data_IF_608910102233
#
_entry.id   IF_608910102233
#
_cell.length_a   1.000
_cell.length_b   1.000
_cell.length_c   1.000
_cell.angle_alpha   90.00
_cell.angle_beta   90.00
_cell.angle_gamma   90.00
#
_symmetry.space_group_name_H-M   'P 1'
#
loop_
_entity.id
_entity.type
_entity.pdbx_description
1 polymer ?
#
# COMPACT_ATOMS: atom_id res chain seq x y z
N UNK A 1 29.57 21.35 23.29
CA UNK A 1 28.87 20.88 22.43
C UNK A 1 27.52 21.28 21.69
N UNK A 2 27.99 21.87 20.04
CA UNK A 2 26.66 22.73 19.74
C UNK A 2 25.31 21.11 19.74
N UNK A 3 24.69 21.62 20.29
CA UNK A 3 22.98 20.98 19.91
C UNK A 3 22.48 21.16 18.48
N UNK A 4 22.36 19.70 17.56
CA UNK A 4 22.22 20.02 16.39
C UNK A 4 20.48 20.08 16.95
N UNK A 5 19.76 21.19 16.53
CA UNK A 5 17.97 20.62 16.64
C UNK A 5 17.69 20.11 15.29
N UNK A 6 16.98 19.40 15.53
CA UNK A 6 16.54 18.63 14.56
C UNK A 6 15.26 18.85 14.38
N UNK A 7 14.26 19.01 13.42
CA UNK A 7 12.86 19.26 13.10
C UNK A 7 12.54 18.71 11.91
N UNK A 8 11.47 17.65 12.51
CA UNK A 8 10.84 16.82 11.07
C UNK A 8 9.79 17.41 10.40
N UNK A 9 10.11 17.73 8.66
CA UNK A 9 9.03 18.05 8.23
C UNK A 9 7.91 17.02 7.97
N UNK A 10 8.15 15.65 8.06
CA UNK A 10 6.83 14.16 8.59
C UNK A 10 5.93 14.98 9.06
N UNK A 11 5.69 15.47 9.56
CA UNK A 11 4.67 16.00 10.41
C UNK A 11 4.25 17.62 9.95
N UNK A 12 4.94 18.15 9.34
CA UNK A 12 4.31 19.20 8.89
C UNK A 12 3.22 19.58 8.28
N UNK A 13 1.90 20.25 8.28
CA UNK A 13 0.79 20.46 7.93
C UNK A 13 0.78 20.64 6.51
N UNK A 14 1.29 21.30 5.74
CA UNK A 14 2.00 21.36 4.27
C UNK A 14 1.90 19.96 3.87
N UNK A 15 2.96 19.12 4.39
CA UNK A 15 3.44 18.01 3.85
C UNK A 15 2.45 16.65 3.95
N UNK A 16 0.84 16.54 4.79
CA UNK A 16 0.22 16.06 4.77
C UNK A 16 -0.67 15.68 3.27
N UNK A 17 -0.82 17.21 2.76
CA UNK A 17 -1.43 17.15 1.62
C UNK A 17 -0.80 16.51 0.00
N UNK A 18 0.46 16.59 0.14
CA UNK A 18 1.56 15.91 -0.41
C UNK A 18 1.86 14.15 -0.78
N UNK A 19 1.52 13.92 0.91
CA UNK A 19 1.26 12.25 1.63
C UNK A 19 -0.10 12.43 0.94
N UNK A 20 -1.36 12.62 0.51
CA UNK A 20 -2.21 12.89 0.18
C UNK A 20 -2.23 12.37 -0.98
N UNK A 21 -1.81 13.12 -2.33
CA UNK A 21 -1.82 13.68 -3.26
C UNK A 21 -0.68 11.99 -3.78
N UNK A 22 0.12 11.96 -3.27
CA UNK A 22 1.50 10.85 -3.30
C UNK A 22 0.57 9.41 -3.31
N UNK A 23 -0.01 9.42 -2.54
CA UNK A 23 -0.70 7.68 -2.19
C UNK A 23 -1.91 7.63 -2.80
N UNK A 24 -2.58 8.33 -3.21
CA UNK A 24 -3.51 8.61 -4.43
C UNK A 24 -3.08 8.19 -5.79
N UNK A 25 -2.22 8.81 -6.68
CA UNK A 25 -1.27 8.45 -7.66
C UNK A 25 -0.67 7.17 -7.95
N UNK A 26 0.27 6.92 -6.45
CA UNK A 26 0.47 4.92 -6.32
C UNK A 26 -1.28 4.40 -6.05
N UNK A 27 -2.16 4.83 -5.44
CA UNK A 27 -3.41 3.99 -5.82
C UNK A 27 -3.47 3.72 -7.46
N UNK A 28 -3.65 4.95 -8.25
CA UNK A 28 -4.08 4.74 -9.36
C UNK A 28 -3.28 4.24 -10.27
N UNK A 29 -1.72 4.11 -10.11
CA UNK A 29 -0.94 3.21 -10.60
C UNK A 29 -1.26 1.75 -10.49
N UNK A 30 -1.31 1.45 -9.21
CA UNK A 30 -1.83 0.12 -9.03
C UNK A 30 -2.51 -0.67 -9.57
N UNK A 31 -3.94 0.54 -9.11
CA UNK A 31 -5.46 0.25 -10.17
C UNK A 31 -5.18 -0.01 -11.39
N UNK A 32 -4.04 0.47 -12.07
CA UNK A 32 -3.52 0.51 -13.76
C UNK A 32 -3.80 -0.69 -13.55
N UNK A 33 -2.00 -1.15 -13.34
CA UNK A 33 -2.05 -1.99 -13.21
C UNK A 33 -2.50 -3.55 -12.95
N UNK A 34 -3.29 -3.58 -12.13
CA UNK A 34 -4.34 -4.37 -11.84
C UNK A 34 -5.14 -5.03 -13.07
N UNK A 35 -5.89 -3.65 -13.47
CA UNK A 35 -6.68 -3.23 -15.03
C UNK A 35 -6.19 -4.22 -16.22
N UNK A 36 -5.08 -3.63 -16.00
CA UNK A 36 -3.76 -4.10 -17.51
C UNK A 36 -3.99 -5.64 -17.65
N UNK A 37 -3.70 -6.14 -16.23
CA UNK A 37 -3.24 -7.61 -16.19
C UNK A 37 -4.71 -8.67 -16.03
N UNK A 38 -5.74 -7.69 -15.79
CA UNK A 38 -7.24 -8.35 -16.31
C UNK A 38 -7.64 -8.38 -17.62
N UNK A 39 -7.12 -7.53 -18.21
CA UNK A 39 -8.10 -6.48 -19.68
C UNK A 39 -6.91 -7.50 -20.92
N UNK A 40 -6.12 -8.04 -20.78
CA UNK A 40 -5.19 -8.91 -21.69
C UNK A 40 -5.85 -10.31 -22.11
N UNK A 41 -7.18 -10.31 -23.15
CA UNK A 41 -7.69 -10.91 -24.44
C UNK A 41 -7.83 -12.71 -23.67
N UNK A 42 -8.32 -13.20 -22.31
CA UNK A 42 -8.33 -14.57 -21.91
C UNK A 42 -8.65 -14.36 -20.93
N UNK A 43 -10.04 -15.11 -20.32
CA UNK A 43 -10.18 -15.95 -18.78
C UNK A 43 -9.02 -16.28 -18.35
N UNK A 44 -8.52 -15.18 -17.32
CA UNK A 44 -7.81 -15.30 -16.41
C UNK A 44 -8.54 -15.40 -15.28
N UNK A 45 -8.98 -16.49 -14.93
CA UNK A 45 -9.76 -16.65 -13.86
C UNK A 45 -9.12 -16.62 -12.35
N UNK A 46 -7.67 -15.86 -12.23
CA UNK A 46 -7.26 -15.69 -11.44
C UNK A 46 -6.61 -14.17 -11.47
N UNK A 47 -7.34 -12.85 -11.38
CA UNK A 47 -6.74 -11.79 -11.12
C UNK A 47 -6.03 -11.98 -9.59
N UNK A 48 -5.08 -12.36 -9.49
CA UNK A 48 -3.83 -12.67 -8.38
C UNK A 48 -4.16 -11.63 -7.51
N UNK A 49 -4.41 -11.77 -5.91
CA UNK A 49 -4.39 -10.88 -4.90
C UNK A 49 -2.90 -9.88 -5.10
N UNK A 50 -3.88 -8.63 -4.31
CA UNK A 50 -2.91 -7.01 -4.48
C UNK A 50 -2.48 -7.24 -3.63
N UNK A 51 -1.30 -7.12 -2.23
CA UNK A 51 -0.51 -7.24 -1.29
C UNK A 51 -0.59 -5.74 -1.18
N UNK A 52 -1.13 -5.02 -0.02
CA UNK A 52 -0.52 -3.57 0.61
C UNK A 52 0.14 -3.64 1.35
N UNK A 53 1.30 -3.33 1.86
CA UNK A 53 2.05 -3.43 3.08
C UNK A 53 2.47 -1.84 3.38
N UNK A 54 1.94 -1.64 4.71
CA UNK A 54 2.47 -0.32 5.23
C UNK A 54 0.91 0.56 4.96
N UNK A 55 0.19 0.64 6.48
CA UNK A 55 -1.20 1.36 6.24
C UNK A 55 -0.97 2.88 7.23
N UNK A 56 0.17 3.43 6.67
CA UNK A 56 0.39 4.85 7.24
C UNK A 56 -0.23 5.65 6.23
N UNK A 57 -0.67 6.98 6.22
CA UNK A 57 -1.02 7.96 5.42
C UNK A 57 -1.18 7.53 3.90
N UNK A 58 0.22 7.08 3.53
CA UNK A 58 0.42 7.22 1.69
C UNK A 58 -0.36 5.96 1.96
N UNK A 59 -0.06 4.76 2.63
CA UNK A 59 -0.77 3.48 2.47
C UNK A 59 -2.17 2.89 2.61
N UNK A 60 -2.76 3.86 3.31
CA UNK A 60 -4.40 3.59 3.47
C UNK A 60 -4.92 4.41 2.37
N UNK A 61 -4.28 5.36 1.82
CA UNK A 61 -5.00 6.49 0.83
C UNK A 61 -4.70 5.44 -0.97
N UNK A 62 -4.00 4.50 -0.52
CA UNK A 62 -3.75 3.79 -1.85
C UNK A 62 -4.43 2.66 -2.20
N UNK A 63 -4.88 2.28 -0.72
CA UNK A 63 -5.94 1.04 -0.66
C UNK A 63 -7.15 1.68 -0.97
N UNK A 64 -7.59 2.45 -0.15
CA UNK A 64 -8.82 3.10 -0.56
C UNK A 64 -8.98 3.69 -2.00
N UNK A 65 -8.33 4.32 -2.51
CA UNK A 65 -8.05 3.99 -4.07
C UNK A 65 -8.18 3.37 -5.14
N UNK A 66 -7.51 2.14 -4.79
CA UNK A 66 -7.70 0.80 -5.09
C UNK A 66 -8.93 0.25 -4.93
N UNK A 67 -9.75 0.06 -4.14
CA UNK A 67 -10.95 0.16 -3.44
C UNK A 67 -11.89 1.00 -4.31
N UNK A 68 -12.42 1.88 -4.29
CA UNK A 68 -12.83 2.76 -4.95
C UNK A 68 -12.80 2.78 -6.07
N UNK A 69 -11.60 2.61 -7.22
CA UNK A 69 -11.41 1.93 -8.31
C UNK A 69 -11.77 0.19 -8.96
N UNK A 70 -12.34 0.01 -7.77
CA UNK A 70 -12.99 -1.61 -8.13
C UNK A 70 -11.97 -3.07 -8.06
N UNK A 71 -10.76 -2.56 -7.55
CA UNK A 71 -10.34 -3.81 -7.07
C UNK A 71 -10.94 -4.59 -5.73
N UNK A 72 -10.90 -5.43 -5.98
CA UNK A 72 -11.81 -6.11 -4.87
C UNK A 72 -11.18 -7.16 -4.35
N UNK A 73 -9.81 -7.30 -4.41
CA UNK A 73 -8.62 -8.65 -4.10
C UNK A 73 -7.70 -8.13 -3.24
N UNK A 74 -7.74 -7.14 -2.69
CA UNK A 74 -6.91 -6.12 -1.71
C UNK A 74 -6.83 -6.70 -0.58
N UNK A 75 -5.69 -7.66 0.12
CA UNK A 75 -4.95 -7.96 0.91
C UNK A 75 -4.05 -6.73 1.80
N UNK A 76 -4.26 -6.51 2.82
CA UNK A 76 -3.21 -5.15 3.53
C UNK A 76 -2.76 -5.99 4.49
N UNK A 77 -1.84 -5.23 5.36
CA UNK A 77 -0.50 -5.90 6.11
C UNK A 77 -0.10 -4.38 6.80
N UNK A 78 -0.05 -4.22 7.79
CA UNK A 78 0.64 -3.21 9.00
C UNK A 78 1.40 -4.27 10.13
N UNK A 79 2.70 -3.85 10.56
CA UNK A 79 2.75 -4.18 12.04
C UNK A 79 2.55 -3.27 13.19
N UNK A 80 1.64 -2.13 12.78
CA UNK A 80 0.59 -1.59 13.88
C UNK A 80 -0.86 -2.25 14.16
N UNK A 81 -0.74 -3.07 15.11
CA UNK A 81 -1.89 -3.61 15.28
C UNK A 81 -3.62 -2.69 15.20
N UNK A 82 -3.46 -1.46 15.51
CA UNK A 82 -4.30 -0.67 15.25
C UNK A 82 -4.62 0.07 13.94
N UNK A 83 -3.76 0.38 13.10
CA UNK A 83 -3.82 -0.14 11.62
C UNK A 83 -4.55 -1.35 10.80
N UNK A 84 -4.41 -2.30 11.64
CA UNK A 84 -5.08 -3.61 11.03
C UNK A 84 -6.42 -3.81 11.94
N UNK A 85 -6.80 -3.10 12.94
CA UNK A 85 -8.07 -3.06 13.36
C UNK A 85 -8.72 -2.25 12.30
N UNK A 86 -8.35 -0.77 12.07
CA UNK A 86 -8.73 0.12 11.11
C UNK A 86 -9.14 -0.37 9.72
N UNK A 87 -8.33 -1.62 9.12
CA UNK A 87 -8.74 -1.73 7.97
C UNK A 87 -9.55 -2.99 8.31
N UNK A 88 -9.41 -3.69 8.81
CA UNK A 88 -10.83 -4.55 9.33
C UNK A 88 -11.90 -4.15 9.71
N UNK A 89 -12.29 -2.67 9.88
CA UNK A 89 -13.74 -2.00 9.95
C UNK A 89 -14.11 -1.71 8.69
N UNK A 90 -13.08 -1.02 7.84
CA UNK A 90 -12.91 -0.75 6.53
C UNK A 90 -13.46 -1.75 5.43
N UNK A 91 -13.09 -3.01 5.59
CA UNK A 91 -13.95 -3.94 5.04
C UNK A 91 -12.48 -4.56 4.23
N UNK A 92 -11.48 -4.04 4.61
CA UNK A 92 -10.16 -5.12 3.66
C UNK A 92 -10.45 -6.37 4.19
N UNK A 93 -9.35 -7.29 3.31
CA UNK A 93 -8.88 -8.61 3.60
C UNK A 93 -7.65 -8.12 4.94
N UNK A 94 -7.74 -8.67 5.95
CA UNK A 94 -6.88 -8.46 6.94
C UNK A 94 -6.19 -10.07 7.16
N UNK A 95 -6.02 -10.89 6.56
CA UNK A 95 -5.89 -12.66 6.98
C UNK A 95 -4.46 -12.45 7.07
N UNK A 96 -3.61 -11.63 6.76
CA UNK A 96 -1.81 -11.96 6.41
C UNK A 96 -1.91 -10.99 8.03
N UNK A 97 -0.88 -12.63 8.68
CA UNK A 97 -0.31 -12.24 10.08
C UNK A 97 1.13 -11.08 9.75
N UNK A 98 1.33 -11.56 8.80
CA UNK A 98 2.97 -11.09 8.42
C UNK A 98 3.50 -10.63 7.02
N UNK A 99 4.13 -10.43 6.64
CA UNK A 99 4.52 -9.88 5.09
C UNK A 99 4.79 -11.01 4.40
N UNK A 100 5.17 -12.46 5.08
CA UNK A 100 5.52 -13.89 3.72
C UNK A 100 4.18 -13.87 4.07
N UNK A 101 2.89 -13.91 4.83
CA UNK A 101 1.85 -14.16 4.51
C UNK A 101 1.38 -13.35 2.76
N UNK A 102 1.46 -11.90 2.76
CA UNK A 102 1.42 -11.34 1.81
C UNK A 102 2.18 -11.42 0.39
N UNK A 103 3.20 -12.03 0.49
CA UNK A 103 4.29 -11.97 -0.38
C UNK A 103 3.70 -13.89 -1.43
N UNK A 104 3.13 -14.31 -0.16
CA UNK A 104 2.71 -16.18 -0.45
C UNK A 104 1.07 -15.63 -1.23
N UNK A 105 0.45 -15.32 -1.04
CA UNK A 105 -0.97 -15.22 -1.27
C UNK A 105 -0.87 -14.20 -2.58
N UNK A 106 0.15 -13.02 -2.47
CA UNK A 106 -0.49 -12.27 -3.77
C UNK A 106 0.33 -11.84 -4.80
N UNK A 107 -0.40 -11.47 -5.85
CA UNK A 107 0.54 -11.80 -7.16
C UNK A 107 1.34 -10.24 -7.39
N UNK A 108 0.53 -9.55 -7.00
CA UNK A 108 1.06 -8.08 -7.13
C UNK A 108 1.59 -7.46 -5.52
N UNK A 109 2.35 -6.15 -5.58
CA UNK A 109 2.74 -6.04 -4.27
C UNK A 109 3.07 -4.58 -4.20
N UNK A 110 2.33 -3.94 -3.50
CA UNK A 110 3.00 -2.13 -2.88
C UNK A 110 3.28 -2.29 -1.49
N UNK A 111 4.77 -1.69 -1.55
CA UNK A 111 5.04 -1.63 -0.15
C UNK A 111 5.16 0.16 0.09
N UNK A 112 4.63 0.21 0.88
CA UNK A 112 4.22 1.78 0.96
C UNK A 112 4.35 2.69 2.56
N UNK A 113 6.06 3.11 2.63
CA UNK A 113 6.13 3.48 3.65
C UNK A 113 7.00 4.47 3.58
N UNK A 114 6.36 5.68 4.24
CA UNK A 114 7.05 7.08 4.47
C UNK A 114 8.13 7.55 5.11
N UNK A 115 8.70 6.12 6.15
CA UNK A 115 9.57 6.77 7.14
C UNK A 115 11.15 5.95 6.65
N UNK A 116 12.29 6.70 5.92
CA UNK A 116 13.61 6.24 5.41
C UNK A 116 13.98 5.39 7.08
N UNK A 117 13.93 3.83 6.83
CA UNK A 117 15.17 3.17 7.31
C UNK A 117 16.43 3.06 6.38
N UNK A 118 17.30 3.78 6.88
CA UNK A 118 18.89 3.16 6.26
C UNK A 118 18.75 1.99 5.13
N UNK A 119 17.90 1.36 4.77
CA UNK A 119 17.80 0.29 3.84
C UNK A 119 16.45 0.07 2.96
N UNK A 120 15.89 0.46 1.86
CA UNK A 120 15.08 0.41 0.96
C UNK A 120 14.06 1.83 1.00
N UNK A 121 13.96 2.33 -0.44
CA UNK A 121 12.75 2.44 -1.21
C UNK A 121 12.85 1.26 -2.58
N UNK A 122 11.80 0.43 -2.28
CA UNK A 122 11.10 -0.39 -3.56
C UNK A 122 9.87 -0.07 -3.67
N UNK A 123 9.21 0.53 -4.66
CA UNK A 123 7.82 -0.32 -5.11
C UNK A 123 8.41 -1.63 -6.07
N UNK A 124 7.96 -2.40 -5.11
CA UNK A 124 8.62 -3.87 -5.77
C UNK A 124 7.28 -4.58 -6.44
N UNK A 125 7.14 -4.42 -7.86
CA UNK A 125 6.02 -4.96 -8.55
C UNK A 125 6.36 -6.35 -9.34
N UNK A 126 6.68 -7.49 -7.90
CA UNK A 126 7.47 -8.69 -8.50
C UNK A 126 5.79 -9.09 -8.92
N UNK A 127 5.76 -9.38 -10.44
CA UNK A 127 4.83 -10.74 -11.15
C UNK A 127 5.57 -12.10 -10.64
N UNK A 128 4.47 -12.86 -10.00
CA UNK A 128 4.62 -14.17 -10.32
C UNK A 128 3.36 -14.92 -11.49
#
# INVERSE_FOLDING_TARGET
MAHIGYVSLAEARTKRFADYSCGRLVGEICSFVVQQFSGFGGHLRGIGQVGIIGLGRLGSNAADQMKNSGAHNIMVYDRDPEKMIEAQQKGYNVQATCVEDIVGRCNALAKLRLKPTRHDPALVLSGK
#
